data_IF_663253118542
#
_entry.id   IF_663253118542
#
_cell.length_a   1.000
_cell.length_b   1.000
_cell.length_c   1.000
_cell.angle_alpha   90.00
_cell.angle_beta   90.00
_cell.angle_gamma   90.00
#
_symmetry.space_group_name_H-M   'P 1'
#
loop_
_entity.id
_entity.type
_entity.pdbx_description
1 polymer ?
#
# COMPACT_ATOMS: atom_id res chain seq x y z
N UNK A 1 -1.90 -6.11 4.83
CA UNK A 1 -2.48 -6.33 6.00
C UNK A 1 -3.65 -6.11 6.59
N UNK A 2 -4.52 -6.83 7.17
CA UNK A 2 -5.40 -7.18 8.30
C UNK A 2 -6.22 -5.37 8.20
N UNK A 3 -7.14 -5.14 7.84
CA UNK A 3 -7.89 -4.00 8.16
C UNK A 3 -8.75 -4.07 9.74
N UNK A 4 -8.57 -2.80 10.06
CA UNK A 4 -8.85 -2.34 11.51
C UNK A 4 -10.16 -2.71 11.62
N UNK A 5 -11.07 -3.32 11.26
CA UNK A 5 -12.34 -3.67 11.35
C UNK A 5 -12.25 -5.40 11.45
N UNK A 6 -11.45 -5.73 10.47
CA UNK A 6 -11.33 -7.26 10.52
C UNK A 6 -10.62 -7.80 11.85
N UNK A 7 -8.91 -6.90 12.36
CA UNK A 7 -8.66 -7.30 13.63
C UNK A 7 -9.99 -6.94 15.02
N UNK A 8 -10.52 -5.96 14.87
CA UNK A 8 -11.76 -6.31 15.55
C UNK A 8 -13.02 -7.05 15.55
N UNK A 9 -13.30 -7.83 14.87
CA UNK A 9 -13.98 -9.21 14.47
C UNK A 9 -13.48 -10.51 14.82
N UNK A 10 -11.98 -10.49 14.57
CA UNK A 10 -11.25 -11.49 15.43
C UNK A 10 -10.72 -11.51 16.80
N UNK A 11 -11.03 -10.23 17.51
CA UNK A 11 -11.03 -9.83 18.52
C UNK A 11 -11.92 -10.30 19.43
N UNK A 12 -13.29 -10.55 18.99
CA UNK A 12 -14.46 -11.18 19.15
C UNK A 12 -14.77 -12.42 18.71
N UNK A 13 -14.56 -12.60 17.97
CA UNK A 13 -14.28 -14.43 17.68
C UNK A 13 -13.40 -15.00 19.03
N UNK A 14 -12.25 -14.64 19.00
CA UNK A 14 -11.54 -14.85 20.10
C UNK A 14 -11.37 -15.04 21.91
N UNK A 15 -13.11 -13.77 21.86
CA UNK A 15 -13.48 -13.89 23.00
C UNK A 15 -14.74 -14.71 22.92
N UNK A 16 -15.22 -15.77 22.70
CA UNK A 16 -16.18 -16.65 22.38
C UNK A 16 -17.56 -16.15 21.58
N UNK A 17 -17.31 -14.80 21.37
CA UNK A 17 -18.64 -14.46 20.34
C UNK A 17 -18.85 -15.35 18.82
N UNK A 18 -19.64 -15.81 18.66
CA UNK A 18 -20.23 -16.22 17.21
C UNK A 18 -20.67 -14.79 16.42
N UNK A 19 -19.25 -14.80 15.60
CA UNK A 19 -19.73 -13.75 14.32
C UNK A 19 -20.22 -14.34 13.55
N UNK A 20 -20.69 -14.50 12.38
CA UNK A 20 -21.42 -14.69 11.07
C UNK A 20 -20.98 -13.86 10.20
N UNK A 21 -20.34 -14.62 9.20
CA UNK A 21 -20.30 -13.41 7.85
C UNK A 21 -20.16 -14.45 6.38
N UNK A 22 -20.49 -13.58 5.37
CA UNK A 22 -20.94 -14.81 4.27
C UNK A 22 -19.45 -14.84 3.51
N UNK A 23 -18.30 -14.12 4.53
CA UNK A 23 -17.02 -14.65 3.84
C UNK A 23 -16.11 -15.79 4.76
N UNK A 24 -15.47 -16.88 3.87
CA UNK A 24 -14.87 -18.17 4.87
C UNK A 24 -13.45 -17.09 6.03
N UNK A 25 -13.53 -17.86 6.90
CA UNK A 25 -12.49 -17.14 8.01
C UNK A 25 -11.15 -16.89 7.80
N UNK A 26 -10.86 -17.81 6.78
CA UNK A 26 -9.42 -17.21 5.50
C UNK A 26 -9.42 -16.20 4.90
N UNK A 27 -10.58 -15.50 4.48
CA UNK A 27 -10.12 -14.64 3.32
C UNK A 27 -10.65 -13.12 4.52
N UNK A 28 -10.49 -13.41 6.27
CA UNK A 28 -10.72 -12.42 6.46
C UNK A 28 -9.39 -11.50 6.74
N UNK A 29 -8.42 -12.20 6.17
CA UNK A 29 -7.01 -11.31 6.50
C UNK A 29 -6.87 -10.72 4.87
N UNK A 30 -7.30 -10.96 4.02
CA UNK A 30 -7.25 -10.63 2.42
C UNK A 30 -7.59 -8.86 2.57
N UNK A 31 -6.65 -8.33 2.06
CA UNK A 31 -6.79 -7.00 1.68
C UNK A 31 -8.42 -6.77 0.37
N UNK A 32 -8.78 -5.73 1.02
CA UNK A 32 -9.84 -5.52 -0.06
C UNK A 32 -10.03 -5.55 -1.76
N UNK A 33 -10.43 -5.82 -2.48
CA UNK A 33 -9.85 -5.75 -4.19
C UNK A 33 -8.99 -4.78 -4.75
N UNK A 34 -9.92 -3.72 -3.80
CA UNK A 34 -9.21 -2.24 -4.56
C UNK A 34 -7.82 -2.04 -3.70
N UNK A 35 -7.57 -2.14 -2.86
CA UNK A 35 -6.25 -2.13 -2.00
C UNK A 35 -5.32 -2.88 -2.26
N UNK A 36 -5.99 -4.26 -2.92
CA UNK A 36 -4.98 -5.47 -3.71
C UNK A 36 -4.17 -4.88 -5.54
N UNK A 37 -5.55 -4.23 -6.01
CA UNK A 37 -5.11 -3.77 -7.14
C UNK A 37 -4.43 -2.14 -7.04
N UNK A 38 -4.71 -1.58 -5.96
CA UNK A 38 -3.59 0.08 -5.86
C UNK A 38 -2.37 -0.54 -5.02
N UNK A 39 -2.45 -1.93 -4.65
CA UNK A 39 -0.47 -2.39 -4.19
C UNK A 39 -0.27 -2.81 -5.82
N UNK A 40 -0.83 -3.47 -6.60
CA UNK A 40 -0.30 -4.48 -8.03
C UNK A 40 0.04 -2.45 -8.44
N UNK A 41 -0.32 -1.57 -8.53
CA UNK A 41 -0.13 -0.55 -9.06
C UNK A 41 1.10 0.36 -8.41
N UNK A 42 1.47 -0.23 -6.96
CA UNK A 42 2.78 0.57 -6.90
C UNK A 42 3.65 -0.31 -6.56
N UNK A 43 3.38 -1.82 -6.81
CA UNK A 43 4.50 -2.84 -7.05
C UNK A 43 5.50 -2.42 -8.46
N UNK A 44 4.18 -1.87 -9.40
CA UNK A 44 4.86 -1.87 -10.60
C UNK A 44 5.43 -0.48 -10.45
N UNK A 45 5.04 0.45 -9.87
CA UNK A 45 5.97 1.86 -10.05
C UNK A 45 7.08 1.46 -9.33
N UNK A 46 7.75 0.86 -8.33
CA UNK A 46 9.03 0.21 -7.65
C UNK A 46 10.03 -0.33 -8.49
N UNK A 47 8.79 -1.31 -9.27
CA UNK A 47 10.08 -1.67 -10.79
C UNK A 47 10.23 -1.35 -11.48
N UNK A 48 9.85 -0.35 -11.59
CA UNK A 48 9.88 0.76 -13.20
C UNK A 48 10.69 1.44 -12.44
N UNK A 49 11.40 2.36 -11.38
CA UNK A 49 12.03 2.85 -10.17
C UNK A 49 13.30 2.42 -9.90
N UNK A 50 13.81 1.26 -9.65
CA UNK A 50 14.04 0.63 -9.01
C UNK A 50 15.66 1.28 -8.52
N UNK A 51 16.31 1.60 -10.07
CA UNK A 51 17.52 1.96 -9.86
C UNK A 51 17.79 3.68 -9.02
N UNK A 52 16.25 4.60 -9.21
CA UNK A 52 15.98 5.70 -8.79
C UNK A 52 15.92 5.21 -6.78
N UNK A 53 15.42 4.58 -6.47
CA UNK A 53 14.86 4.47 -5.23
C UNK A 53 16.56 3.64 -4.68
N UNK A 54 17.31 2.75 -5.16
CA UNK A 54 18.45 2.54 -5.32
C UNK A 54 19.15 3.97 -5.01
N UNK A 55 19.43 4.27 -5.65
CA UNK A 55 20.59 5.47 -5.62
C UNK A 55 19.76 6.53 -4.71
N UNK A 56 18.81 6.74 -4.12
CA UNK A 56 18.09 6.95 -3.07
C UNK A 56 19.05 7.01 -1.71
N UNK A 57 18.16 5.49 -1.52
CA UNK A 57 19.00 4.70 -0.67
C UNK A 57 20.22 5.04 0.02
N UNK A 58 21.12 5.07 -0.98
CA UNK A 58 22.83 4.90 -1.34
C UNK A 58 22.89 6.52 -1.21
N UNK A 59 22.57 7.27 -1.47
CA UNK A 59 23.45 8.33 -2.26
C UNK A 59 22.27 9.76 -1.30
N UNK A 60 20.75 9.63 -1.36
CA UNK A 60 20.25 10.57 -1.15
C UNK A 60 19.10 10.67 0.34
N UNK A 61 19.52 10.24 1.48
CA UNK A 61 18.71 9.68 2.63
C UNK A 61 18.30 10.73 3.20
N UNK A 62 19.28 12.08 3.27
CA UNK A 62 18.58 13.09 3.53
C UNK A 62 17.41 13.81 2.86
N UNK A 63 16.80 13.70 1.48
CA UNK A 63 15.85 13.64 1.17
C UNK A 63 14.62 13.10 1.40
N UNK A 64 13.60 13.62 1.51
CA UNK A 64 12.26 12.46 1.88
C UNK A 64 12.13 11.30 0.34
N UNK A 65 12.29 10.67 0.66
CA UNK A 65 11.80 9.46 -0.46
C UNK A 65 10.66 9.92 -1.28
N UNK A 66 9.67 10.61 -1.00
CA UNK A 66 8.62 10.64 -1.65
C UNK A 66 8.94 11.88 -2.36
N UNK A 67 9.60 12.93 -2.14
CA UNK A 67 9.80 14.07 -2.65
C UNK A 67 10.69 13.87 -3.89
N UNK A 68 11.94 12.97 -3.51
CA UNK A 68 12.88 12.65 -4.24
C UNK A 68 12.21 11.67 -5.38
N UNK A 69 11.70 10.28 -5.30
CA UNK A 69 11.00 9.53 -6.46
C UNK A 69 9.82 10.69 -6.77
N UNK A 70 8.75 10.86 -6.16
CA UNK A 70 7.56 11.15 -6.72
C UNK A 70 7.65 12.80 -7.57
N UNK A 71 8.25 13.64 -6.85
CA UNK A 71 7.77 15.04 -7.75
C UNK A 71 9.38 15.33 -8.43
N UNK A 72 10.34 14.93 -8.28
CA UNK A 72 11.88 14.74 -9.41
C UNK A 72 11.61 13.92 -10.58
N UNK A 73 11.06 12.34 -10.29
CA UNK A 73 11.43 11.23 -11.06
C UNK A 73 9.95 11.19 -11.69
N UNK A 74 9.18 10.87 -11.11
CA UNK A 74 7.88 10.31 -11.36
C UNK A 74 6.77 11.17 -12.22
N UNK A 75 6.57 11.93 -11.76
CA UNK A 75 5.96 13.46 -11.84
C UNK A 75 6.70 14.06 -12.99
N UNK A 76 7.55 13.80 -13.62
CA UNK A 76 9.04 14.92 -14.26
C UNK A 76 8.47 14.42 -15.63
N UNK A 77 7.45 15.48 -16.45
CA UNK A 77 7.45 15.16 -17.73
C UNK A 77 5.78 15.03 -17.51
N UNK A 78 4.88 14.67 -16.35
CA UNK A 78 3.62 14.71 -16.23
C UNK A 78 3.03 15.36 -16.15
N UNK A 79 1.56 16.03 -16.31
CA UNK A 79 0.97 17.51 -15.95
C UNK A 79 0.54 17.18 -14.39
N UNK A 80 1.47 17.89 -13.71
CA UNK A 80 1.16 18.08 -12.13
C UNK A 80 -0.50 18.46 -12.08
N UNK A 81 -1.27 18.56 -12.69
CA UNK A 81 -2.67 19.18 -12.33
C UNK A 81 -3.53 18.36 -12.28
N UNK A 82 -3.17 16.92 -12.01
CA UNK A 82 -4.11 15.53 -12.09
C UNK A 82 -3.79 15.53 -10.52
N UNK A 83 -3.43 15.80 -9.72
CA UNK A 83 -3.52 15.72 -8.56
C UNK A 83 -3.93 16.33 -7.59
N UNK A 84 -4.53 17.42 -7.76
CA UNK A 84 -5.25 18.23 -6.95
C UNK A 84 -7.16 17.75 -6.98
#
# INVERSE_FOLDING_TARGET
>A
GMSETFQTLHHLVHKGVKVVMDIPYELWNETSAEVADMKKQCDALIEQYDDVIEDWYRNHQQDDLTDFLCAKHVLKGQDKSKFD
#
